data_IF_964574689634
#
_entry.id   IF_964574689634
#
_cell.length_a   1.000
_cell.length_b   1.000
_cell.length_c   1.000
_cell.angle_alpha   90.00
_cell.angle_beta   90.00
_cell.angle_gamma   90.00
#
_symmetry.space_group_name_H-M   'P 1'
#
loop_
_entity.id
_entity.type
_entity.pdbx_description
1 polymer ?
#
# COMPACT_ATOMS: atom_id res chain seq x y z
N UNK A 1 -3.76 4.22 -23.34
CA UNK A 1 -2.94 5.48 -23.03
C UNK A 1 -2.70 5.30 -21.10
N UNK A 2 -3.50 4.87 -19.91
CA UNK A 2 -3.31 5.31 -18.61
C UNK A 2 -2.86 4.15 -18.56
N UNK A 3 -2.23 3.00 -19.17
CA UNK A 3 -1.41 2.17 -18.68
C UNK A 3 0.12 2.19 -18.10
N UNK A 4 0.42 2.89 -19.32
CA UNK A 4 2.55 3.34 -18.76
C UNK A 4 2.40 4.15 -17.76
N UNK A 5 1.60 4.34 -16.96
CA UNK A 5 1.42 5.88 -15.51
C UNK A 5 2.24 4.56 -14.26
N UNK A 6 1.82 3.08 -14.06
CA UNK A 6 1.83 2.90 -13.27
C UNK A 6 3.05 2.09 -12.51
N UNK A 7 3.74 1.86 -13.83
CA UNK A 7 5.11 1.55 -13.53
C UNK A 7 6.34 3.07 -12.98
N UNK A 8 5.87 4.03 -13.32
CA UNK A 8 6.47 5.34 -13.34
C UNK A 8 7.08 5.88 -12.09
N UNK A 9 6.50 5.35 -11.12
CA UNK A 9 6.67 6.07 -9.21
C UNK A 9 7.95 5.87 -8.93
N UNK A 10 8.37 4.25 -8.85
CA UNK A 10 9.29 3.79 -8.81
C UNK A 10 10.93 4.14 -8.99
N UNK A 11 10.47 4.50 -10.53
CA UNK A 11 11.78 5.15 -11.46
C UNK A 11 11.96 6.19 -11.89
N UNK A 12 10.88 6.95 -12.48
CA UNK A 12 10.98 7.93 -13.28
C UNK A 12 9.84 9.21 -13.16
N UNK A 13 10.31 10.52 -12.60
CA UNK A 13 9.65 11.80 -13.21
C UNK A 13 8.19 12.13 -11.86
N UNK A 14 8.32 12.77 -11.20
CA UNK A 14 8.10 14.45 -10.59
C UNK A 14 8.59 15.08 -11.52
N UNK A 15 8.10 15.69 -12.78
CA UNK A 15 8.41 16.96 -12.95
C UNK A 15 9.59 18.23 -13.02
N UNK A 16 10.34 18.16 -11.88
CA UNK A 16 11.27 18.44 -11.21
C UNK A 16 11.97 18.00 -9.97
N UNK A 17 12.49 16.56 -10.22
CA UNK A 17 13.47 15.68 -9.03
C UNK A 17 14.50 15.40 -9.43
N UNK A 18 15.30 15.86 -9.14
CA UNK A 18 16.89 15.69 -9.49
C UNK A 18 17.47 13.60 -9.00
N UNK A 19 17.67 13.53 -9.97
CA UNK A 19 18.74 11.92 -9.48
C UNK A 19 18.82 11.66 -8.41
N UNK A 20 19.34 12.85 -7.49
CA UNK A 20 20.38 12.33 -5.57
C UNK A 20 19.12 12.04 -5.12
N UNK A 21 17.82 12.50 -5.54
CA UNK A 21 16.72 12.45 -4.37
C UNK A 21 16.02 11.22 -4.72
N UNK A 22 15.74 10.21 -5.68
CA UNK A 22 15.64 9.13 -6.30
C UNK A 22 16.48 8.01 -5.07
N UNK A 23 17.88 8.03 -5.33
CA UNK A 23 18.43 7.07 -4.65
C UNK A 23 18.56 6.94 -3.16
N UNK A 24 18.22 8.43 -2.86
CA UNK A 24 18.16 8.69 -1.19
C UNK A 24 16.79 7.96 -0.63
N UNK A 25 15.60 8.12 -1.78
CA UNK A 25 14.39 7.26 -1.14
C UNK A 25 14.49 5.54 -0.89
N UNK A 26 15.56 4.78 -1.96
CA UNK A 26 15.66 3.39 -2.64
C UNK A 26 16.33 3.45 -1.19
N UNK A 27 17.25 4.19 -0.73
CA UNK A 27 18.12 3.82 0.63
C UNK A 27 17.56 4.07 1.48
N UNK A 28 16.83 4.82 1.76
CA UNK A 28 15.61 4.98 3.17
C UNK A 28 15.46 3.62 3.23
N UNK A 29 14.66 2.97 1.85
CA UNK A 29 13.68 1.77 1.93
C UNK A 29 14.55 0.53 2.31
N UNK A 30 15.44 0.33 2.30
CA UNK A 30 16.73 -0.42 2.58
C UNK A 30 17.41 0.00 3.95
N UNK A 31 17.33 0.91 4.12
CA UNK A 31 17.62 1.41 5.34
C UNK A 31 16.14 1.16 6.48
N UNK A 32 15.47 1.42 6.22
CA UNK A 32 14.26 1.19 7.24
C UNK A 32 14.31 -0.47 7.47
N UNK A 33 14.37 -1.22 6.89
CA UNK A 33 14.41 -2.43 6.59
C UNK A 33 15.97 -3.43 7.03
N UNK A 34 16.72 -2.73 7.24
CA UNK A 34 17.98 -3.10 7.71
C UNK A 34 18.66 -3.22 9.10
N UNK A 35 17.59 -1.74 9.67
CA UNK A 35 18.26 -0.93 10.66
C UNK A 35 17.93 -1.65 12.03
N UNK A 36 18.07 -2.80 12.53
CA UNK A 36 17.86 -2.87 14.26
C UNK A 36 18.88 -2.24 15.03
N UNK A 37 18.12 -2.05 16.23
CA UNK A 37 18.61 -1.15 17.18
C UNK A 37 19.41 0.50 16.99
N UNK A 38 18.33 1.17 18.01
CA UNK A 38 19.11 1.90 18.93
C UNK A 38 20.31 3.04 18.81
N UNK A 39 19.17 4.37 19.12
CA UNK A 39 19.86 5.64 19.57
C UNK A 39 19.45 6.29 20.56
N UNK A 40 19.76 5.67 21.83
CA UNK A 40 20.19 6.98 22.73
C UNK A 40 21.38 8.12 22.30
N UNK A 41 21.37 8.74 22.49
CA UNK A 41 22.27 9.57 23.52
C UNK A 41 22.14 11.61 23.06
N UNK A 42 22.86 11.90 24.39
CA UNK A 42 22.55 13.48 25.10
C UNK A 42 23.22 14.04 24.72
N UNK A 43 23.56 15.54 24.52
CA UNK A 43 24.25 16.95 24.22
C UNK A 43 25.51 16.77 24.59
N UNK A 44 26.12 16.92 23.12
CA UNK A 44 27.17 18.02 23.28
C UNK A 44 27.11 19.62 22.88
N UNK A 45 27.65 20.75 22.86
CA UNK A 45 27.45 21.91 22.55
C UNK A 45 29.04 22.08 22.03
N UNK A 46 29.03 22.44 20.89
CA UNK A 46 30.30 23.15 20.38
C UNK A 46 29.98 24.28 19.69
N UNK A 47 31.43 25.27 19.82
CA UNK A 47 31.21 27.20 19.48
C UNK A 47 31.65 26.98 17.96
N UNK A 48 31.24 28.04 17.48
CA UNK A 48 31.73 28.94 16.13
C UNK A 48 32.83 29.02 15.55
N UNK A 49 33.81 28.27 14.64
CA UNK A 49 35.19 29.12 14.27
C UNK A 49 35.32 29.05 12.83
N UNK A 50 34.82 29.74 12.26
CA UNK A 50 35.12 30.07 10.65
C UNK A 50 36.40 30.08 10.26
N UNK A 51 36.72 28.89 9.10
CA UNK A 51 37.99 28.75 8.27
C UNK A 51 37.41 28.26 6.59
N UNK A 52 37.99 29.76 5.95
CA UNK A 52 37.94 29.52 4.83
C UNK A 52 39.16 28.22 3.97
N UNK A 53 38.37 27.31 3.51
CA UNK A 53 39.30 26.40 2.45
C UNK A 53 38.63 26.78 1.01
N UNK A 54 39.43 27.19 0.21
CA UNK A 54 38.78 26.68 -1.50
C UNK A 54 39.40 25.38 -1.63
N UNK A 55 38.31 24.61 -1.97
CA UNK A 55 38.71 23.11 -2.25
C UNK A 55 38.42 23.32 -4.07
N UNK A 56 39.41 23.26 -4.21
CA UNK A 56 39.63 22.70 -6.18
C UNK A 56 38.30 21.50 -5.93
N UNK A 57 37.26 21.51 -6.81
CA UNK A 57 36.13 20.50 -6.67
C UNK A 57 36.40 19.33 -8.10
N UNK A 58 37.44 18.75 -8.08
CA UNK A 58 37.65 17.72 -8.43
C UNK A 58 36.71 16.73 -8.56
N UNK A 59 35.39 17.03 -9.67
CA UNK A 59 34.21 16.23 -9.68
C UNK A 59 34.54 14.59 -10.03
N UNK A 60 35.18 14.15 -8.98
CA UNK A 60 35.08 12.45 -9.12
C UNK A 60 33.88 12.20 -9.45
N UNK A 61 33.34 12.26 -10.73
CA UNK A 61 31.80 11.66 -10.86
C UNK A 61 32.00 9.65 -10.07
N UNK A 62 31.28 10.12 -9.37
CA UNK A 62 31.17 8.39 -8.73
C UNK A 62 29.84 8.06 -9.64
N UNK A 63 30.38 6.81 -10.11
CA UNK A 63 29.43 6.14 -11.21
C UNK A 63 28.54 4.97 -9.99
N UNK A 64 27.24 5.49 -9.70
CA UNK A 64 26.52 4.86 -9.11
C UNK A 64 26.35 3.25 -10.01
N UNK A 65 26.48 2.15 -10.28
CA UNK A 65 26.15 1.09 -10.30
C UNK A 65 24.89 0.81 -9.59
N UNK A 66 23.88 1.50 -9.92
CA UNK A 66 22.85 0.24 -9.23
C UNK A 66 22.54 -0.91 -10.31
N UNK A 67 23.33 -1.80 -10.12
CA UNK A 67 22.89 -3.43 -10.59
C UNK A 67 23.21 -3.83 -9.28
N UNK A 68 21.85 -4.58 -8.15
CA UNK A 68 21.85 -6.46 -8.67
C UNK A 68 20.45 -6.90 -8.12
N UNK A 69 19.58 -7.34 -8.69
CA UNK A 69 18.37 -8.09 -7.90
C UNK A 69 18.80 -9.79 -8.93
N UNK A 70 19.33 -10.21 -8.32
CA UNK A 70 19.01 -11.71 -7.95
C UNK A 70 18.96 -12.49 -7.09
N UNK A 71 18.12 -13.03 -6.45
CA UNK A 71 18.49 -14.48 -5.60
C UNK A 71 17.13 -15.70 -6.10
N UNK A 72 17.41 -16.34 -7.00
CA UNK A 72 16.83 -18.01 -7.39
C UNK A 72 17.56 -19.02 -7.12
N UNK A 73 18.36 -18.76 -5.92
CA UNK A 73 19.50 -19.81 -6.28
C UNK A 73 18.89 -21.07 -5.65
N UNK A 74 17.07 -21.43 -5.93
CA UNK A 74 16.77 -22.72 -5.36
C UNK A 74 16.93 -23.19 -4.33
N UNK A 75 17.22 -22.77 -2.85
CA UNK A 75 17.07 -22.72 -1.69
C UNK A 75 16.18 -22.11 -1.09
N UNK A 76 15.51 -23.16 -0.54
CA UNK A 76 14.27 -22.73 0.60
C UNK A 76 14.90 -21.94 1.62
N UNK A 77 14.03 -21.41 2.30
CA UNK A 77 14.20 -20.35 3.43
C UNK A 77 14.70 -21.15 4.45
N UNK A 78 15.12 -20.32 6.10
CA UNK A 78 15.41 -20.89 6.62
C UNK A 78 14.13 -21.07 7.64
N UNK A 79 13.49 -22.43 7.71
CA UNK A 79 12.21 -22.49 8.57
C UNK A 79 12.48 -22.46 10.12
N UNK A 80 13.70 -22.06 10.69
CA UNK A 80 14.20 -22.17 12.33
C UNK A 80 13.46 -21.05 12.51
N UNK A 81 13.41 -19.92 11.64
CA UNK A 81 13.29 -18.24 12.34
C UNK A 81 11.34 -18.47 11.60
N UNK A 82 10.94 -17.47 12.27
CA UNK A 82 9.79 -16.64 12.42
C UNK A 82 9.12 -16.33 10.93
N UNK A 83 8.42 -16.87 10.24
CA UNK A 83 7.64 -16.61 8.91
C UNK A 83 7.84 -14.82 8.96
N UNK A 84 8.43 -14.00 7.91
CA UNK A 84 7.77 -12.49 8.39
C UNK A 84 7.57 -12.46 6.83
N UNK A 85 5.82 -11.35 7.73
CA UNK A 85 4.42 -11.47 6.84
C UNK A 85 4.32 -9.87 6.50
N UNK A 86 4.64 -9.54 5.41
CA UNK A 86 3.72 -8.50 4.70
C UNK A 86 2.43 -8.56 4.18
N UNK A 87 1.68 -7.43 5.07
CA UNK A 87 0.17 -7.37 4.84
C UNK A 87 0.10 -6.38 3.30
N UNK A 88 -0.98 -6.61 2.16
CA UNK A 88 -0.87 -5.67 1.35
C UNK A 88 -2.49 -5.68 1.12
N UNK A 89 -2.70 -4.23 1.26
CA UNK A 89 -4.25 -3.46 1.30
C UNK A 89 -4.29 -2.75 0.46
N UNK A 90 -5.94 -2.46 -0.04
CA UNK A 90 -5.96 -1.61 -0.77
C UNK A 90 -7.06 -1.56 -1.68
N UNK A 91 -7.11 -0.75 -2.96
CA UNK A 91 -8.30 -1.36 -3.91
C UNK A 91 -7.30 -2.00 -5.54
N UNK A 92 -8.00 -1.48 -6.40
CA UNK A 92 -7.93 -1.84 -7.94
C UNK A 92 -6.54 -2.46 -8.02
N UNK A 93 -5.74 -1.12 -7.68
CA UNK A 93 -4.03 -1.28 -7.90
C UNK A 93 -3.48 -2.37 -7.37
N UNK A 94 -3.98 -2.14 -5.83
CA UNK A 94 -3.45 -3.07 -5.13
C UNK A 94 -3.51 -4.96 -5.40
N UNK A 95 -4.96 -5.20 -5.95
CA UNK A 95 -5.53 -6.33 -6.12
C UNK A 95 -4.56 -6.59 -7.58
N UNK A 96 -4.28 -5.81 -8.67
CA UNK A 96 -3.46 -5.86 -9.81
C UNK A 96 -4.04 -6.32 -10.53
N UNK A 97 -4.27 -5.42 -11.94
CA UNK A 97 -4.86 -5.36 -12.92
C UNK A 97 -4.47 -4.78 -14.38
N UNK A 98 -2.78 -5.29 -14.43
CA UNK A 98 -1.39 -5.44 -14.56
C UNK A 98 -1.88 -6.32 -15.78
N UNK A 99 -1.94 -6.71 -16.95
CA UNK A 99 -1.46 -7.83 -17.61
C UNK A 99 -0.20 -9.05 -17.68
N UNK A 100 -0.45 -9.81 -17.41
CA UNK A 100 0.80 -10.37 -17.53
C UNK A 100 0.95 -11.11 -19.06
N UNK A 101 -0.01 -11.69 -19.94
CA UNK A 101 0.01 -11.60 -21.03
C UNK A 101 -0.40 -10.80 -22.14
N UNK A 102 0.29 -10.73 -23.34
CA UNK A 102 -0.48 -10.00 -24.09
C UNK A 102 0.85 -9.06 -25.30
N UNK A 103 -0.27 -7.52 -26.00
CA UNK A 103 0.64 -7.33 -26.66
C UNK A 103 1.55 -6.72 -25.58
N UNK A 104 2.16 -5.00 -26.13
CA UNK A 104 2.73 -4.21 -25.74
C UNK A 104 2.83 -3.68 -24.04
N UNK A 105 1.60 -3.56 -23.65
CA UNK A 105 1.25 -3.79 -22.40
C UNK A 105 1.42 -4.37 -21.74
N UNK A 106 2.10 -5.42 -21.65
CA UNK A 106 1.88 -6.80 -20.66
C UNK A 106 3.36 -7.01 -20.27
N UNK A 107 3.45 -7.73 -18.65
CA UNK A 107 4.33 -8.30 -18.32
C UNK A 107 5.44 -9.11 -19.05
N UNK A 108 4.90 -10.11 -20.18
CA UNK A 108 5.69 -10.97 -20.77
C UNK A 108 6.68 -10.27 -22.27
N UNK A 109 5.60 -9.04 -22.60
CA UNK A 109 6.48 -8.15 -23.64
C UNK A 109 7.56 -7.21 -22.74
N UNK A 110 7.23 -6.79 -21.44
CA UNK A 110 8.16 -5.59 -21.04
C UNK A 110 9.37 -6.79 -20.80
N UNK A 111 9.29 -7.67 -20.47
CA UNK A 111 10.58 -8.64 -19.47
C UNK A 111 10.80 -9.87 -20.97
N UNK A 112 10.53 -10.19 -22.21
CA UNK A 112 10.92 -10.83 -23.46
C UNK A 112 11.83 -10.08 -24.37
N UNK A 113 10.53 -9.40 -24.37
CA UNK A 113 11.02 -8.31 -25.67
C UNK A 113 11.93 -7.20 -25.20
N UNK A 114 11.47 -6.33 -24.47
CA UNK A 114 11.72 -4.93 -23.69
C UNK A 114 13.21 -5.42 -22.87
N UNK A 115 13.43 -6.29 -22.05
CA UNK A 115 14.69 -6.68 -21.51
C UNK A 115 14.18 -6.50 -20.23
N UNK A 116 13.55 -5.79 -19.61
CA UNK A 116 12.98 -5.56 -18.35
C UNK A 116 12.63 -6.72 -17.48
N UNK A 117 12.77 -6.27 -16.06
CA UNK A 117 12.95 -7.16 -14.80
C UNK A 117 13.48 -8.72 -15.22
N UNK A 118 14.50 -8.43 -16.07
CA UNK A 118 15.22 -9.69 -16.18
C UNK A 118 15.17 -10.96 -14.92
N UNK A 119 15.61 -10.08 -13.91
CA UNK A 119 15.24 -10.82 -12.38
C UNK A 119 14.00 -12.18 -12.24
N UNK A 120 13.07 -11.89 -13.06
CA UNK A 120 11.77 -12.50 -12.59
C UNK A 120 12.03 -14.10 -14.02
N UNK A 121 12.67 -13.66 -14.80
CA UNK A 121 13.72 -15.03 -15.82
C UNK A 121 14.40 -15.85 -15.70
N UNK A 122 14.18 -17.11 -15.59
CA UNK A 122 15.88 -17.60 -15.59
C UNK A 122 16.72 -17.49 -16.78
N UNK A 123 17.89 -18.34 -17.01
CA UNK A 123 18.49 -18.45 -18.35
C UNK A 123 18.09 -18.99 -19.38
N UNK A 124 16.96 -19.83 -19.03
CA UNK A 124 15.78 -20.37 -20.29
C UNK A 124 14.58 -19.61 -21.17
N UNK A 125 14.78 -18.49 -20.43
CA UNK A 125 13.66 -17.35 -19.62
C UNK A 125 12.25 -18.01 -19.97
N UNK A 126 12.38 -18.64 -18.90
CA UNK A 126 10.96 -19.27 -17.79
C UNK A 126 10.98 -18.35 -16.96
N UNK A 127 9.74 -18.31 -16.01
CA UNK A 127 9.28 -17.51 -14.99
C UNK A 127 10.05 -18.04 -13.45
N UNK A 128 11.03 -17.53 -13.04
CA UNK A 128 11.78 -18.23 -11.77
C UNK A 128 10.64 -18.55 -10.80
N UNK A 129 10.99 -19.23 -9.87
CA UNK A 129 10.50 -19.02 -8.51
C UNK A 129 11.28 -19.01 -7.65
N UNK A 130 10.63 -18.66 -6.71
CA UNK A 130 11.05 -17.96 -4.97
C UNK A 130 10.60 -19.62 -3.73
N UNK A 131 11.39 -20.30 -3.50
CA UNK A 131 11.59 -21.11 -2.59
C UNK A 131 11.43 -20.53 -0.84
N UNK A 132 11.48 -19.47 -0.95
CA UNK A 132 11.63 -18.81 0.41
C UNK A 132 10.60 -17.79 0.48
N UNK A 133 9.95 -16.53 -0.44
CA UNK A 133 8.72 -16.32 -0.71
C UNK A 133 7.83 -16.43 -1.26
N UNK A 134 6.54 -16.35 -0.07
CA UNK A 134 5.19 -16.81 -0.64
C UNK A 134 4.49 -16.06 -0.84
N UNK A 135 3.55 -16.49 -2.09
CA UNK A 135 2.23 -15.22 -2.31
C UNK A 135 1.23 -15.96 -1.76
N UNK A 136 0.32 -15.43 -0.62
CA UNK A 136 -0.84 -15.72 0.11
C UNK A 136 -2.12 -14.83 -0.44
N UNK A 137 -2.94 -15.05 -0.93
CA UNK A 137 -3.77 -13.80 -1.29
C UNK A 137 -5.12 -14.39 -0.91
N UNK A 138 -5.71 -13.60 -0.27
CA UNK A 138 -7.58 -13.59 0.06
C UNK A 138 -8.34 -12.68 -0.78
N UNK A 139 -9.40 -12.44 -1.19
CA UNK A 139 -10.57 -11.68 -1.71
C UNK A 139 -11.82 -11.81 -0.93
N UNK A 140 -12.48 -11.10 0.28
CA UNK A 140 -14.13 -10.90 0.37
C UNK A 140 -14.93 -11.21 -0.29
N UNK A 141 -15.56 -12.24 -0.47
CA UNK A 141 -16.91 -13.19 -1.45
C UNK A 141 -16.18 -13.69 -2.28
N UNK A 142 -14.74 -13.99 -2.16
CA UNK A 142 -14.05 -15.29 -2.96
C UNK A 142 -13.54 -16.13 -2.02
N UNK A 143 -13.05 -16.08 -1.00
CA UNK A 143 -11.87 -16.77 -0.05
C UNK A 143 -10.89 -16.75 -0.48
N UNK A 144 -9.80 -17.56 -0.12
CA UNK A 144 -8.56 -17.81 -0.91
C UNK A 144 -8.20 -18.15 -2.38
N UNK A 145 -7.85 -17.18 -2.73
CA UNK A 145 -7.25 -17.51 -4.17
C UNK A 145 -5.92 -17.51 -4.18
N UNK A 146 -5.37 -17.90 -3.90
CA UNK A 146 -3.28 -17.80 -3.88
C UNK A 146 -2.93 -18.41 -2.54
N UNK A 147 -1.81 -19.28 -2.76
CA UNK A 147 -1.10 -19.86 -1.83
C UNK A 147 -0.19 -21.07 -2.27
N UNK A 148 0.96 -20.16 -2.72
CA UNK A 148 2.11 -20.86 -3.93
C UNK A 148 3.61 -19.92 -3.43
N UNK A 149 4.07 -20.99 -3.94
CA UNK A 149 5.56 -20.32 -4.24
C UNK A 149 5.57 -19.10 -5.25
N UNK A 150 6.16 -18.06 -4.76
CA UNK A 150 6.12 -16.40 -5.25
C UNK A 150 6.99 -16.89 -7.10
N UNK A 151 6.28 -16.99 -7.71
CA UNK A 151 6.24 -17.06 -9.12
C UNK A 151 5.35 -16.31 -10.27
N UNK A 152 5.58 -15.79 -11.25
CA UNK A 152 4.85 -15.18 -12.27
C UNK A 152 3.57 -16.21 -12.77
N UNK A 153 2.33 -15.92 -11.79
CA UNK A 153 1.01 -16.59 -12.49
C UNK A 153 -0.07 -16.18 -12.89
N UNK A 154 -0.89 -17.05 -13.42
CA UNK A 154 -2.32 -15.89 -14.01
C UNK A 154 -2.02 -15.44 -15.23
N UNK A 155 -3.67 -14.28 -15.12
CA UNK A 155 -3.24 -13.27 -16.11
C UNK A 155 -3.43 -11.92 -15.76
N UNK A 156 -3.14 -11.59 -14.86
CA UNK A 156 -2.81 -10.34 -14.10
C UNK A 156 -2.12 -10.37 -12.78
N UNK A 157 -1.46 -8.92 -12.67
CA UNK A 157 -0.68 -9.24 -11.99
C UNK A 157 -0.65 -7.49 -10.66
N UNK A 158 -0.60 -7.66 -9.63
CA UNK A 158 -0.38 -6.21 -8.75
C UNK A 158 0.93 -5.62 -8.53
N UNK A 159 1.58 -5.55 -6.83
CA UNK A 159 2.70 -5.09 -7.06
C UNK A 159 3.62 -6.18 -6.30
N UNK A 160 2.97 -7.19 -6.29
CA UNK A 160 3.76 -8.17 -5.07
C UNK A 160 5.09 -8.50 -5.68
N UNK A 161 5.40 -9.01 -7.25
CA UNK A 161 6.13 -9.33 -7.66
C UNK A 161 8.05 -8.07 -7.10
N UNK A 162 7.11 -7.27 -7.58
CA UNK A 162 7.97 -6.13 -7.43
C UNK A 162 8.21 -5.95 -5.83
N UNK A 163 7.84 -6.26 -4.80
CA UNK A 163 7.53 -6.02 -3.41
C UNK A 163 8.12 -8.06 -2.82
N UNK A 164 8.10 -8.88 -3.17
CA UNK A 164 8.65 -10.20 -2.56
C UNK A 164 9.35 -10.39 -2.87
N UNK A 165 10.18 -10.01 -4.22
CA UNK A 165 11.90 -10.31 -4.57
C UNK A 165 12.72 -9.62 -4.01
N UNK A 166 12.60 -8.32 -4.00
CA UNK A 166 13.93 -7.24 -3.13
C UNK A 166 13.32 -7.91 -1.35
N UNK A 167 12.36 -8.32 -0.69
CA UNK A 167 12.22 -8.69 0.48
C UNK A 167 13.22 -9.69 0.31
N UNK A 168 12.65 -10.95 -0.21
CA UNK A 168 13.28 -12.00 0.07
C UNK A 168 14.72 -11.89 -0.03
N UNK A 169 15.14 -11.40 -0.88
CA UNK A 169 16.84 -11.30 -0.95
C UNK A 169 16.87 -10.62 0.26
N UNK A 170 16.51 -9.15 0.87
CA UNK A 170 16.72 -8.65 2.10
C UNK A 170 17.12 -9.08 3.20
N UNK A 171 16.10 -10.46 3.59
CA UNK A 171 15.54 -11.24 4.69
C UNK A 171 15.95 -13.12 4.13
N UNK A 172 16.28 -13.20 5.22
CA UNK A 172 17.16 -15.05 5.33
C UNK A 172 15.80 -15.93 5.60
N UNK A 173 15.30 -14.98 6.31
CA UNK A 173 13.75 -15.32 7.16
C UNK A 173 12.95 -16.07 6.18
N UNK A 174 11.68 -17.28 6.12
CA UNK A 174 10.70 -17.23 5.34
C UNK A 174 10.00 -15.59 4.78
N UNK A 175 9.60 -14.94 3.82
CA UNK A 175 8.74 -14.41 3.51
C UNK A 175 7.16 -14.49 3.18
N UNK A 176 6.43 -14.42 3.60
CA UNK A 176 4.87 -14.42 3.65
C UNK A 176 4.56 -12.85 2.85
N UNK A 177 4.17 -12.83 1.49
CA UNK A 177 3.26 -11.61 0.66
C UNK A 177 1.93 -12.14 0.92
N UNK A 178 1.19 -11.78 2.20
CA UNK A 178 -0.34 -11.47 2.47
C UNK A 178 -0.87 -10.54 1.84
N UNK A 179 -1.85 -10.41 0.75
CA UNK A 179 -2.41 -9.96 0.33
C UNK A 179 -4.28 -10.05 -0.02
N UNK A 180 -5.23 -9.23 0.97
CA UNK A 180 -6.32 -8.72 1.49
C UNK A 180 -6.93 -7.91 1.18
N UNK A 181 -7.00 -7.34 -0.40
CA UNK A 181 -8.34 -6.04 -1.00
C UNK A 181 -8.86 -6.61 -2.20
N UNK A 182 -10.10 -6.13 -2.37
CA UNK A 182 -10.76 -5.74 -3.51
C UNK A 182 -10.73 -4.77 -3.90
N UNK A 183 -11.12 -4.57 -5.52
CA UNK A 183 -11.20 -3.11 -6.09
C UNK A 183 -12.12 -2.26 -5.83
N UNK A 184 -12.38 -1.36 -6.01
CA UNK A 184 -13.59 0.17 -5.92
C UNK A 184 -13.84 0.35 -4.25
N UNK A 185 -12.78 0.64 -3.16
CA UNK A 185 -13.10 0.58 -1.92
C UNK A 185 -12.41 2.02 -1.68
N UNK A 186 -13.64 3.11 -0.71
CA UNK A 186 -13.32 4.04 -0.21
C UNK A 186 -12.28 3.97 1.29
N UNK A 187 -11.43 4.77 1.59
CA UNK A 187 -11.15 4.80 2.85
C UNK A 187 -12.02 5.67 4.10
N UNK A 188 -12.40 6.47 3.09
CA UNK A 188 -13.38 7.08 3.72
C UNK A 188 -15.18 6.46 3.96
N UNK A 189 -15.02 5.40 3.22
CA UNK A 189 -16.18 4.35 3.42
C UNK A 189 -16.46 2.82 3.60
N UNK A 190 -15.64 2.48 2.87
CA UNK A 190 -15.60 0.59 3.34
C UNK A 190 -14.44 0.37 4.10
N UNK A 191 -13.50 1.17 4.42
CA UNK A 191 -12.19 0.54 4.88
C UNK A 191 -11.92 1.51 6.23
N UNK A 192 -13.01 2.13 6.42
CA UNK A 192 -13.05 2.73 7.94
C UNK A 192 -13.20 1.84 8.86
N UNK A 193 -11.54 2.17 9.58
CA UNK A 193 -11.13 1.70 10.97
C UNK A 193 -12.23 1.80 12.44
N UNK A 194 -12.04 1.08 13.11
CA UNK A 194 -12.95 0.67 14.44
C UNK A 194 -12.62 2.07 15.04
N UNK A 195 -13.98 3.06 15.29
CA UNK A 195 -13.29 4.15 15.74
C UNK A 195 -13.24 5.05 15.25
N UNK A 196 -13.65 4.95 13.82
CA UNK A 196 -13.74 5.83 12.84
C UNK A 196 -15.09 6.56 13.36
N UNK A 197 -14.92 8.36 13.66
CA UNK A 197 -16.24 9.78 14.14
C UNK A 197 -17.20 9.87 12.77
N UNK A 198 -17.98 9.98 12.92
CA UNK A 198 -19.08 10.71 11.87
C UNK A 198 -17.95 12.17 12.16
N UNK A 199 -17.98 12.61 10.23
CA UNK A 199 -17.44 14.04 10.33
C UNK A 199 -18.75 14.72 9.30
N UNK A 200 -18.28 16.41 9.50
CA UNK A 200 -18.92 17.23 8.18
C UNK A 200 -18.38 17.57 7.18
N UNK A 201 -19.02 16.94 5.92
CA UNK A 201 -18.42 18.19 5.13
C UNK A 201 -19.56 19.00 4.10
N UNK A 202 -19.22 19.80 3.51
CA UNK A 202 -19.69 20.81 3.04
C UNK A 202 -20.44 20.53 1.56
N UNK A 203 -21.08 20.04 1.25
CA UNK A 203 -21.33 19.76 -0.47
C UNK A 203 -21.40 21.46 -1.66
N UNK A 204 -21.32 21.63 -2.17
CA UNK A 204 -22.15 22.56 -3.14
C UNK A 204 -22.67 21.88 -4.75
N UNK A 205 -24.10 21.96 -4.49
CA UNK A 205 -25.01 21.76 -5.86
C UNK A 205 -24.69 22.56 -7.15
N UNK A 206 -24.91 21.75 -8.41
CA UNK A 206 -24.66 22.71 -9.65
C UNK A 206 -25.39 24.35 -9.40
N UNK A 207 -26.63 24.64 -8.80
CA UNK A 207 -26.46 26.08 -8.64
C UNK A 207 -25.88 26.58 -7.49
N UNK A 208 -25.13 26.02 -6.94
CA UNK A 208 -24.18 26.55 -6.04
C UNK A 208 -24.31 26.59 -4.12
N UNK A 209 -25.68 25.87 -4.47
CA UNK A 209 -26.57 25.84 -2.94
C UNK A 209 -25.69 24.77 -2.04
N UNK A 210 -25.32 25.42 -0.34
CA UNK A 210 -24.79 24.34 0.43
C UNK A 210 -25.61 23.38 1.03
N UNK A 211 -24.81 22.59 0.86
CA UNK A 211 -25.51 21.39 1.58
C UNK A 211 -24.67 20.78 2.91
N UNK A 212 -24.67 21.22 3.99
CA UNK A 212 -23.97 20.36 5.32
C UNK A 212 -24.21 18.79 5.26
N UNK A 213 -23.31 17.82 5.08
CA UNK A 213 -23.22 16.29 5.07
C UNK A 213 -22.81 15.66 6.32
N UNK A 214 -23.38 15.06 6.72
CA UNK A 214 -22.71 14.03 7.95
C UNK A 214 -22.21 12.57 6.82
N UNK A 215 -20.85 12.73 6.73
CA UNK A 215 -20.22 11.53 6.56
C UNK A 215 -20.16 10.32 7.74
N UNK A 216 -20.11 9.07 7.49
CA UNK A 216 -20.40 7.85 8.34
C UNK A 216 -19.30 8.07 9.04
N UNK A 217 -19.67 7.40 10.37
CA UNK A 217 -18.23 6.79 11.03
C UNK A 217 -18.65 5.31 10.71
N UNK A 218 -17.33 4.61 11.76
CA UNK A 218 -17.60 3.08 11.69
C UNK A 218 -18.41 2.32 11.89
N UNK A 219 -19.65 1.88 11.08
CA UNK A 219 -20.64 1.23 11.02
C UNK A 219 -21.78 1.63 11.47
N UNK A 220 -21.75 3.04 10.72
CA UNK A 220 -22.77 3.65 9.86
C UNK A 220 -23.10 3.43 9.05
N UNK A 221 -24.36 3.66 8.11
CA UNK A 221 -25.22 3.79 7.23
C UNK A 221 -26.48 4.50 6.90
N UNK A 222 -26.50 5.09 5.99
CA UNK A 222 -25.32 5.06 4.39
C UNK A 222 -24.16 5.73 4.63
N UNK A 223 -23.45 5.73 3.47
CA UNK A 223 -22.07 6.37 3.07
C UNK A 223 -21.68 7.62 3.67
N UNK A 224 -23.32 8.88 3.50
CA UNK A 224 -23.32 10.06 4.09
C UNK A 224 -24.73 10.54 3.71
N UNK A 225 -25.34 11.47 4.56
CA UNK A 225 -26.48 11.83 4.33
C UNK A 225 -26.63 13.52 5.12
N UNK A 226 -28.06 14.25 4.62
CA UNK A 226 -28.08 15.37 4.78
C UNK A 226 -28.26 15.75 6.76
N UNK A 227 -27.43 16.82 7.05
CA UNK A 227 -27.26 16.87 8.05
C UNK A 227 -28.31 17.66 8.52
N UNK A 228 -29.40 17.39 9.82
CA UNK A 228 -30.25 18.46 10.51
C UNK A 228 -29.27 19.90 11.25
N UNK A 229 -29.20 20.90 11.04
CA UNK A 229 -28.97 21.52 11.81
C UNK A 229 -28.58 21.85 13.03
N UNK A 230 -30.07 21.30 13.73
CA UNK A 230 -30.10 21.49 15.17
C UNK A 230 -29.39 20.58 15.73
N UNK A 231 -29.14 19.35 15.49
CA UNK A 231 -28.68 18.20 15.61
C UNK A 231 -26.67 18.15 15.28
N UNK A 232 -26.55 18.71 14.10
CA UNK A 232 -24.84 18.33 13.78
C UNK A 232 -24.68 16.96 12.89
N UNK A 233 -23.28 16.71 13.89
CA UNK A 233 -22.98 15.58 13.45
C UNK A 233 -23.88 13.90 14.33
N UNK A 234 -24.74 14.30 15.12
CA UNK A 234 -25.78 13.72 15.90
C UNK A 234 -26.90 12.99 14.98
N UNK A 235 -26.59 13.92 14.00
CA UNK A 235 -28.09 13.55 12.94
C UNK A 235 -28.31 11.88 13.01
N UNK A 236 -29.09 11.46 12.75
CA UNK A 236 -29.06 10.40 12.30
C UNK A 236 -30.14 9.99 10.97
N UNK A 237 -29.62 9.08 10.51
CA UNK A 237 -30.47 8.92 8.91
C UNK A 237 -31.44 8.20 8.66
N UNK A 238 -32.30 8.80 7.72
CA UNK A 238 -33.50 7.58 7.22
C UNK A 238 -32.67 6.21 7.09
N UNK A 239 -33.70 5.22 6.75
CA UNK A 239 -33.32 4.28 7.35
C UNK A 239 -33.30 3.40 5.54
N UNK A 240 -31.66 2.87 5.71
CA UNK A 240 -31.22 2.52 4.59
C UNK A 240 -31.48 1.26 3.80
N UNK A 241 -32.57 1.31 2.67
CA UNK A 241 -33.05 0.46 2.30
C UNK A 241 -32.75 -0.05 0.76
N UNK A 242 -33.15 -1.03 0.04
CA UNK A 242 -32.86 -1.31 -1.26
C UNK A 242 -34.32 -0.65 -1.89
N UNK A 243 -34.26 -0.72 -3.43
CA UNK A 243 -35.19 -0.79 -4.33
C UNK A 243 -36.66 -1.41 -3.66
N UNK A 244 -36.36 -2.47 -2.94
CA UNK A 244 -38.09 -3.12 -2.40
C UNK A 244 -37.97 -2.78 -1.11
N UNK A 245 -37.38 -2.30 -0.26
CA UNK A 245 -37.50 -1.84 0.79
C UNK A 245 -37.07 -3.08 1.80
N UNK A 246 -35.94 -3.74 1.28
CA UNK A 246 -34.48 -4.61 1.84
C UNK A 246 -33.55 -3.99 2.84
N UNK A 247 -33.28 -4.05 4.13
CA UNK A 247 -32.25 -3.45 4.73
C UNK A 247 -31.28 -4.25 4.00
N UNK A 248 -30.06 -2.79 3.54
CA UNK A 248 -29.02 -3.29 2.95
C UNK A 248 -27.59 -4.04 3.58
N UNK A 249 -27.41 -4.79 3.81
CA UNK A 249 -26.08 -5.29 4.51
C UNK A 249 -24.92 -4.45 3.74
N UNK A 250 -24.61 -3.35 4.48
CA UNK A 250 -23.26 -3.00 4.36
C UNK A 250 -23.01 -1.86 5.13
N UNK A 251 -22.02 -1.25 5.72
CA UNK A 251 -21.68 -0.60 6.17
C UNK A 251 -20.14 0.45 6.54
N UNK A 252 -20.20 1.29 6.73
CA UNK A 252 -18.66 2.23 7.38
C UNK A 252 -17.54 1.03 7.87
N UNK A 253 -16.46 0.52 6.88
CA UNK A 253 -16.00 -0.06 7.24
C UNK A 253 -16.15 -1.81 7.33
N UNK A 254 -17.23 -2.05 6.57
CA UNK A 254 -17.42 -3.57 6.27
C UNK A 254 -16.18 -4.45 5.45
N UNK A 255 -15.61 -3.52 4.66
CA UNK A 255 -14.45 -4.31 3.97
C UNK A 255 -13.16 -4.18 4.76
N UNK A 256 -12.98 -3.40 5.54
CA UNK A 256 -12.09 -3.05 6.78
C UNK A 256 -12.02 -4.75 7.64
N UNK A 257 -13.18 -4.60 7.91
CA UNK A 257 -13.77 -6.07 8.40
C UNK A 257 -13.52 -7.02 7.86
N UNK A 258 -13.77 -7.60 6.44
CA UNK A 258 -13.94 -8.22 5.96
C UNK A 258 -11.87 -9.17 5.41
N UNK A 259 -11.71 -7.39 4.99
CA UNK A 259 -10.00 -7.88 4.87
C UNK A 259 -9.10 -8.21 6.05
N UNK A 260 -9.48 -7.75 6.56
CA UNK A 260 -8.40 -8.19 8.58
C UNK A 260 -9.38 -8.97 8.92
N UNK A 261 -10.29 -9.40 8.73
CA UNK A 261 -10.51 -10.86 8.90
C UNK A 261 -10.56 -12.03 8.57
N UNK A 262 -10.08 -11.94 6.62
CA UNK A 262 -9.11 -12.80 5.83
C UNK A 262 -7.48 -13.26 6.31
N UNK A 263 -7.14 -11.97 6.09
CA UNK A 263 -5.89 -11.93 6.96
C UNK A 263 -5.62 -12.71 8.08
N UNK A 264 -6.15 -12.49 9.48
CA UNK A 264 -6.24 -13.04 10.11
C UNK A 264 -6.66 -14.99 10.22
N UNK A 265 -7.50 -15.04 9.09
CA UNK A 265 -7.47 -16.56 8.60
C UNK A 265 -6.68 -17.40 8.31
N UNK A 266 -5.98 -16.88 6.96
CA UNK A 266 -4.58 -17.01 6.48
C UNK A 266 -3.23 -16.95 7.42
N UNK A 267 -3.37 -16.10 9.14
CA UNK A 267 -2.57 -16.28 9.72
C UNK A 267 -2.55 -17.41 10.67
N UNK A 268 -3.83 -17.72 10.75
CA UNK A 268 -4.45 -18.88 11.63
C UNK A 268 -3.86 -20.43 11.14
N UNK A 269 -3.95 -20.10 9.56
CA UNK A 269 -3.59 -21.37 9.20
C UNK A 269 -1.99 -21.02 8.45
N UNK A 270 -0.97 -21.00 9.26
CA UNK A 270 0.38 -20.50 9.07
C UNK A 270 0.89 -22.23 8.52
N UNK A 271 0.69 -22.78 8.93
CA UNK A 271 0.85 -24.31 8.76
C UNK A 271 0.58 -25.17 7.46
N UNK A 272 -0.10 -24.67 7.02
CA UNK A 272 -0.93 -24.81 5.45
C UNK A 272 -0.26 -23.87 4.25
N UNK A 273 0.07 -22.71 5.29
CA UNK A 273 0.89 -21.91 4.19
C UNK A 273 2.52 -21.99 4.07
N UNK A 274 3.18 -22.76 5.75
CA UNK A 274 4.25 -23.07 5.77
C UNK A 274 4.81 -24.20 6.39
N UNK A 275 4.50 -25.43 6.13
CA UNK A 275 4.47 -27.08 6.87
C UNK A 275 5.91 -26.46 7.98
N UNK A 276 5.93 -26.75 8.96
CA UNK A 276 6.91 -26.84 10.22
C UNK A 276 7.12 -25.50 10.78
N UNK A 277 6.47 -24.07 10.04
CA UNK A 277 6.91 -23.18 10.27
C UNK A 277 6.26 -22.89 12.23
N UNK A 278 7.54 -22.38 12.67
CA UNK A 278 7.34 -22.10 14.24
C UNK A 278 6.53 -21.08 14.73
N UNK A 279 5.90 -20.05 13.96
CA UNK A 279 4.97 -18.67 14.22
C UNK A 279 5.33 -17.27 12.81
N UNK A 280 4.54 -16.52 13.05
CA UNK A 280 5.30 -15.53 12.34
C UNK A 280 5.16 -14.11 13.02
N UNK A 281 5.64 -13.21 12.37
CA UNK A 281 5.92 -11.58 12.84
C UNK A 281 4.98 -11.27 11.45
N UNK A 282 4.65 -10.12 11.72
CA UNK A 282 3.67 -8.76 10.58
C UNK A 282 4.78 -7.95 10.41
N UNK A 283 5.32 -7.84 9.72
CA UNK A 283 6.53 -7.30 9.68
C UNK A 283 6.18 -5.36 8.97
N UNK A 284 5.36 -5.61 8.24
CA UNK A 284 5.11 -4.64 7.95
C UNK A 284 3.37 -4.33 6.89
N UNK A 285 3.34 -3.42 6.32
CA UNK A 285 2.03 -3.36 5.64
C UNK A 285 2.61 -2.43 4.02
N UNK A 286 1.59 -2.86 3.40
CA UNK A 286 1.79 -2.29 1.78
C UNK A 286 0.50 -1.97 1.82
N UNK A 287 0.18 -0.23 1.57
CA UNK A 287 -0.96 0.05 0.63
C UNK A 287 -1.39 0.92 -0.09
N UNK A 288 -2.21 0.74 -0.93
CA UNK A 288 -2.53 1.00 -2.39
C UNK A 288 -3.69 1.48 -2.73
N UNK A 289 -4.08 2.41 -2.22
CA UNK A 289 -5.41 3.37 -2.61
C UNK A 289 -5.57 4.89 -2.31
N UNK A 290 -6.85 4.94 -2.68
CA UNK A 290 -6.93 6.72 -2.68
C UNK A 290 -7.62 7.10 -4.06
N UNK A 291 -7.92 6.45 -5.00
CA UNK A 291 -9.06 6.85 -6.29
C UNK A 291 -10.07 6.89 -5.84
N UNK A 292 -10.85 5.62 -5.00
CA UNK A 292 -12.32 5.98 -5.16
C UNK A 292 -12.67 7.35 -3.85
N UNK A 293 -11.70 7.58 -2.97
CA UNK A 293 -11.74 8.65 -2.69
C UNK A 293 -11.75 10.20 -3.15
N UNK A 294 -10.59 10.24 -4.06
CA UNK A 294 -10.26 11.02 -5.03
C UNK A 294 -11.39 11.71 -5.91
N UNK A 295 -12.54 10.63 -5.93
CA UNK A 295 -13.92 11.17 -6.34
C UNK A 295 -14.89 11.31 -6.25
N UNK A 296 -14.54 11.76 -4.38
CA UNK A 296 -15.92 12.10 -3.76
C UNK A 296 -15.11 13.34 -2.56
N UNK A 297 -15.31 14.51 -2.50
CA UNK A 297 -14.26 15.49 -2.11
C UNK A 297 -14.48 15.35 -0.67
N UNK A 298 -15.62 14.96 -0.24
CA UNK A 298 -15.91 14.85 1.30
C UNK A 298 -15.13 13.59 1.91
N UNK A 299 -14.48 12.55 0.94
CA UNK A 299 -14.15 11.53 1.22
C UNK A 299 -12.00 12.16 1.69
N UNK A 300 -11.74 12.96 0.36
CA UNK A 300 -10.94 13.36 0.34
C UNK A 300 -10.42 14.59 1.39
N UNK A 301 -11.68 14.82 1.47
CA UNK A 301 -11.21 16.41 2.72
C UNK A 301 -10.64 15.71 4.57
N UNK A 302 -11.70 14.28 4.29
CA UNK A 302 -11.15 13.45 5.41
C UNK A 302 -9.83 12.52 5.33
N UNK A 303 -9.12 12.46 4.52
CA UNK A 303 -8.27 11.41 4.11
C UNK A 303 -7.26 11.10 4.91
N UNK A 304 -6.70 12.26 5.21
CA UNK A 304 -5.20 12.15 5.90
C UNK A 304 -5.44 11.54 7.44
N UNK A 305 -6.95 11.91 8.59
CA UNK A 305 -7.42 11.73 9.23
C UNK A 305 -7.71 10.34 9.30
N UNK A 306 -8.76 9.77 8.41
CA UNK A 306 -8.36 8.58 7.61
C UNK A 306 -7.42 7.49 8.11
N UNK A 307 -6.56 7.72 7.08
CA UNK A 307 -5.08 7.37 7.07
C UNK A 307 -4.79 7.04 8.37
N UNK A 308 -4.01 8.10 8.81
CA UNK A 308 -3.93 8.02 10.43
C UNK A 308 -4.26 7.19 11.30
N UNK A 309 -5.80 7.44 11.15
CA UNK A 309 -6.26 6.17 12.01
C UNK A 309 -6.54 4.86 11.23
N UNK A 310 -6.47 4.15 10.65
CA UNK A 310 -6.16 3.19 9.60
C UNK A 310 -5.03 2.84 9.71
N UNK A 311 -3.67 3.42 9.83
CA UNK A 311 -2.29 2.70 9.70
C UNK A 311 -1.86 2.49 11.93
N UNK A 312 -2.66 2.90 12.82
CA UNK A 312 -2.96 3.15 14.24
C UNK A 312 -3.41 1.83 14.23
N UNK A 313 -4.36 1.44 13.50
CA UNK A 313 -5.89 0.26 13.28
C UNK A 313 -5.16 -0.75 13.51
N UNK A 314 -4.41 -0.76 12.23
CA UNK A 314 -3.23 -1.82 11.77
C UNK A 314 -2.71 -2.40 12.61
N UNK A 315 -1.90 -1.72 13.30
CA UNK A 315 -0.41 -1.98 14.04
C UNK A 315 -1.45 -2.65 15.12
N UNK A 316 -2.02 -2.12 15.48
CA UNK A 316 -3.05 -2.26 16.73
C UNK A 316 -3.26 -3.98 16.43
N UNK A 317 -4.34 -3.78 15.05
CA UNK A 317 -5.05 -5.30 15.18
C UNK A 317 -4.01 -6.44 15.00
N UNK A 318 -3.05 -6.35 14.23
CA UNK A 318 -1.94 -7.39 14.19
C UNK A 318 -0.67 -7.39 15.38
N UNK A 319 -1.01 -6.63 16.32
CA UNK A 319 0.30 -6.58 17.48
C UNK A 319 1.44 -5.93 16.91
N UNK A 320 1.69 -5.45 16.02
CA UNK A 320 2.86 -4.88 14.75
C UNK A 320 2.88 -3.26 15.11
N UNK A 321 2.91 -2.89 16.82
CA UNK A 321 3.35 -1.45 16.42
C UNK A 321 4.29 -0.89 16.37
N UNK A 322 5.75 -1.70 15.53
CA UNK A 322 6.72 -0.90 14.98
C UNK A 322 6.78 -1.27 13.64
N UNK A 323 5.63 -2.43 13.00
CA UNK A 323 5.57 -2.50 12.07
C UNK A 323 5.48 -1.34 10.94
N UNK A 324 6.38 -1.56 9.55
CA UNK A 324 6.48 -0.05 8.66
C UNK A 324 5.27 -0.43 7.60
N UNK A 325 5.28 0.82 6.79
CA UNK A 325 3.75 1.17 6.71
C UNK A 325 4.50 1.73 5.47
N UNK A 326 4.11 1.34 3.89
CA UNK A 326 4.44 2.40 2.87
C UNK A 326 3.19 2.21 1.98
N UNK A 327 2.85 3.18 1.60
CA UNK A 327 1.73 3.73 1.04
C UNK A 327 2.30 4.16 -0.50
N UNK A 328 1.66 3.39 -1.67
CA UNK A 328 1.38 4.17 -2.93
C UNK A 328 0.72 5.25 -3.08
N UNK A 329 1.41 6.37 -4.24
CA UNK A 329 0.53 6.99 -4.62
C UNK A 329 -0.40 6.55 -5.23
N UNK A 330 -1.20 7.68 -5.60
CA UNK A 330 -2.24 7.79 -6.85
C UNK A 330 -1.31 8.15 -8.38
N UNK A 331 -1.09 7.30 -9.32
CA UNK A 331 -0.71 7.55 -10.77
C UNK A 331 -0.89 8.32 -11.53
N UNK A 332 -1.97 9.11 -10.80
CA UNK A 332 -2.39 10.26 -11.79
C UNK A 332 -2.53 11.52 -10.99
N UNK A 333 -2.22 12.04 -9.81
CA UNK A 333 -1.64 13.00 -9.22
C UNK A 333 -0.24 13.70 -9.84
N UNK A 334 -0.54 15.01 -9.76
CA UNK A 334 0.15 15.69 -9.85
C UNK A 334 0.69 17.04 -8.85
N UNK A 335 1.90 17.08 -8.05
CA UNK A 335 1.99 17.84 -6.68
C UNK A 335 2.30 18.82 -7.51
N UNK A 336 1.32 19.86 -6.36
CA UNK A 336 1.04 21.08 -6.60
C UNK A 336 -0.52 21.76 -6.80
N UNK A 337 -1.18 20.04 -7.95
CA UNK A 337 -2.57 20.32 -8.01
C UNK A 337 -3.44 20.38 -7.12
N UNK A 338 -4.62 20.61 -7.69
CA UNK A 338 -5.95 21.15 -6.47
C UNK A 338 -6.94 20.12 -6.27
N UNK A 339 -8.25 20.41 -5.28
CA UNK A 339 -9.16 19.80 -5.22
C UNK A 339 -8.77 18.26 -5.11
N UNK A 340 -9.82 17.33 -5.18
CA UNK A 340 -9.73 15.92 -4.16
C UNK A 340 -8.34 15.29 -4.30
N UNK A 341 -8.16 14.79 -5.51
CA UNK A 341 -6.60 14.52 -6.23
C UNK A 341 -5.90 14.81 -5.16
N UNK A 342 -5.48 16.41 -5.34
CA UNK A 342 -4.13 16.33 -4.42
C UNK A 342 -4.24 16.28 -2.90
N UNK A 343 -5.84 16.36 -2.27
CA UNK A 343 -6.19 16.38 -0.89
C UNK A 343 -5.59 15.15 -0.52
N UNK A 344 -5.77 13.71 -1.23
CA UNK A 344 -5.60 12.48 -1.17
C UNK A 344 -3.95 12.51 -1.34
N UNK A 345 -3.10 13.00 -2.19
CA UNK A 345 -2.35 12.90 -2.79
C UNK A 345 -1.22 13.69 -1.57
N UNK A 346 -1.53 14.79 -1.14
CA UNK A 346 -0.78 15.32 0.24
C UNK A 346 -0.97 14.44 1.31
N UNK A 347 -2.09 13.66 1.69
CA UNK A 347 -2.21 13.08 3.30
C UNK A 347 -1.19 11.90 2.53
N UNK A 348 -1.40 11.26 1.10
CA UNK A 348 -0.32 10.23 1.15
C UNK A 348 1.39 10.70 1.44
N UNK A 349 1.52 12.13 1.29
CA UNK A 349 3.02 12.40 2.11
C UNK A 349 3.14 12.98 3.00
N UNK A 350 2.27 12.91 3.73
CA UNK A 350 1.86 13.89 5.40
C UNK A 350 2.23 12.34 6.61
N UNK A 351 2.10 11.07 6.14
CA UNK A 351 2.03 10.05 7.37
C UNK A 351 3.01 9.49 6.85
#
# INVERSE_FOLDING_TARGET
MAFLRFFCFLLFKPKNSSPQERNEMLQLITKLFTSGDIMKTSFLRFTLATVAVTVIAMTAFAQDDTKTIPRPDGKPADMSKPVQVFILLGQSNMVGLGKVKGGEISLEHAVKEKKKYQYLVDDAGDWTVRQDVRFVRYMSGKGPLNNEWMTVSGNTLGPEYGIGHPLGNAIDAPVMILKCCIGNRALGWDLLPPGSERSEFVSKDKAGVEKKLVYAGYKDKPEFWEMDPAKGLKTEPAPWVDKNGKPIDWYAGKQWDSDIGDAKKALADLEKHYPGAKGYEVAGFFFWQGERDAGNAGHAAHYEKNLVAFIKALRKEFNAPNGKFVCGTLGEAVKGSSGPTADVLNAHLAV
#
